data_IF_622656737407
#
_entry.id   IF_622656737407
#
_cell.length_a   1.000
_cell.length_b   1.000
_cell.length_c   1.000
_cell.angle_alpha   90.00
_cell.angle_beta   90.00
_cell.angle_gamma   90.00
#
_symmetry.space_group_name_H-M   'P 1'
#
loop_
_entity.id
_entity.type
_entity.pdbx_description
1 polymer ?
#
# COMPACT_ATOMS: atom_id res chain seq x y z
N UNK A 1 17.13 9.39 -3.13
CA UNK A 1 16.29 10.15 -4.36
C UNK A 1 16.02 11.70 -3.72
N UNK A 2 15.55 11.87 -2.77
CA UNK A 2 14.83 12.95 -1.76
C UNK A 2 15.76 14.22 -1.98
N UNK A 3 17.55 14.10 -1.39
CA UNK A 3 18.20 15.29 -1.20
C UNK A 3 18.64 15.70 -2.49
N UNK A 4 19.18 14.53 -3.69
CA UNK A 4 19.61 14.86 -5.25
C UNK A 4 18.64 15.57 -5.54
N UNK A 5 17.06 15.25 -5.55
CA UNK A 5 16.10 16.02 -6.50
C UNK A 5 16.11 17.24 -6.00
N UNK A 6 16.05 17.45 -4.58
CA UNK A 6 16.38 18.94 -3.67
C UNK A 6 17.11 19.82 -4.48
N UNK A 7 18.53 19.08 -3.83
CA UNK A 7 19.63 20.10 -4.69
C UNK A 7 19.63 19.98 -6.05
N UNK A 8 19.16 19.75 -7.31
CA UNK A 8 18.63 19.74 -8.24
C UNK A 8 17.57 20.60 -8.38
N UNK A 9 16.57 20.46 -8.11
CA UNK A 9 15.21 21.82 -8.20
C UNK A 9 15.95 23.01 -7.49
N UNK A 10 16.55 22.68 -6.36
CA UNK A 10 17.06 24.40 -6.24
C UNK A 10 17.84 24.99 -6.65
N UNK A 11 19.03 24.04 -7.33
CA UNK A 11 19.91 24.51 -8.45
C UNK A 11 18.93 25.20 -9.39
N UNK A 12 18.08 24.64 -9.62
CA UNK A 12 17.54 25.13 -11.09
C UNK A 12 16.00 26.17 -10.46
N UNK A 13 15.89 25.72 -9.49
CA UNK A 13 15.32 27.30 -8.87
C UNK A 13 15.94 28.64 -8.96
N UNK A 14 17.40 28.68 -8.54
CA UNK A 14 18.58 29.54 -8.54
C UNK A 14 18.91 30.38 -9.74
N UNK A 15 19.04 29.34 -10.93
CA UNK A 15 18.95 29.67 -12.09
C UNK A 15 17.88 30.10 -12.41
N UNK A 16 16.42 30.04 -12.14
CA UNK A 16 15.27 30.34 -13.05
C UNK A 16 14.60 31.94 -11.94
N UNK A 17 15.64 32.33 -10.72
CA UNK A 17 15.07 33.51 -9.99
C UNK A 17 16.29 33.94 -10.63
N UNK A 18 17.53 34.02 -11.06
CA UNK A 18 18.58 34.94 -12.09
C UNK A 18 17.90 35.32 -13.59
N UNK A 19 17.20 34.43 -13.74
CA UNK A 19 16.04 34.81 -15.27
C UNK A 19 15.12 35.61 -15.19
N UNK A 20 14.49 35.44 -13.99
CA UNK A 20 12.98 36.42 -13.43
C UNK A 20 11.99 35.47 -14.08
N UNK A 21 12.67 34.29 -13.65
CA UNK A 21 10.95 32.67 -14.03
C UNK A 21 11.00 32.81 -12.85
N UNK A 22 9.38 32.25 -12.63
CA UNK A 22 8.89 31.93 -11.73
C UNK A 22 8.57 30.42 -11.89
N UNK A 23 9.50 29.53 -13.07
CA UNK A 23 9.07 27.82 -13.89
C UNK A 23 9.27 27.33 -12.45
N UNK A 24 10.79 27.33 -11.54
CA UNK A 24 11.08 26.64 -10.61
C UNK A 24 10.80 27.67 -8.83
N UNK A 25 10.75 26.88 -8.14
CA UNK A 25 10.57 27.28 -6.90
C UNK A 25 11.35 26.61 -5.96
N UNK A 26 11.91 27.43 -4.76
CA UNK A 26 12.71 26.47 -3.68
C UNK A 26 11.79 25.41 -3.24
N UNK A 27 11.94 23.92 -3.10
CA UNK A 27 11.57 23.33 -1.63
C UNK A 27 11.93 22.64 -0.91
N UNK A 28 11.76 22.62 0.33
CA UNK A 28 11.89 21.67 1.49
C UNK A 28 11.14 20.33 1.91
N UNK A 29 12.36 19.55 1.23
CA UNK A 29 12.56 18.11 1.63
C UNK A 29 13.13 17.44 2.60
N UNK A 30 12.45 17.27 3.74
CA UNK A 30 12.43 16.29 4.96
C UNK A 30 12.39 14.98 4.76
N UNK A 31 14.14 14.24 5.53
CA UNK A 31 14.25 13.27 5.70
C UNK A 31 13.39 12.47 7.07
N UNK A 32 12.31 11.99 6.52
CA UNK A 32 10.91 11.64 7.77
C UNK A 32 12.02 10.31 8.78
N UNK A 33 12.78 9.49 7.94
CA UNK A 33 13.20 8.49 8.86
C UNK A 33 14.37 8.21 7.98
N UNK A 34 15.77 8.31 8.83
CA UNK A 34 17.02 7.87 8.34
C UNK A 34 17.45 6.50 8.06
N UNK A 35 16.44 5.50 9.01
CA UNK A 35 16.61 4.06 8.41
C UNK A 35 15.86 3.56 7.56
N UNK A 36 14.80 4.23 6.96
CA UNK A 36 14.22 3.83 5.97
C UNK A 36 14.90 4.46 4.67
N UNK A 37 15.80 5.30 4.85
CA UNK A 37 16.56 5.92 3.44
C UNK A 37 18.03 4.98 3.43
N UNK A 38 18.32 4.44 4.60
CA UNK A 38 19.43 3.45 4.35
C UNK A 38 18.71 2.23 4.05
N UNK A 39 18.00 1.99 4.37
CA UNK A 39 17.55 0.58 3.53
C UNK A 39 17.21 0.60 2.08
N UNK A 40 16.68 1.81 1.82
CA UNK A 40 16.71 2.66 0.30
C UNK A 40 17.76 2.57 -0.78
N UNK A 41 18.58 3.12 -0.21
CA UNK A 41 20.13 3.37 -0.45
C UNK A 41 20.92 2.05 -0.53
N UNK A 42 21.22 1.21 0.48
CA UNK A 42 21.39 -0.56 0.56
C UNK A 42 20.90 -1.38 -0.61
N UNK A 43 19.12 -1.37 -0.82
CA UNK A 43 18.49 -2.24 -1.55
C UNK A 43 19.03 -1.47 -2.94
N UNK A 44 19.46 -0.15 -3.30
CA UNK A 44 19.65 0.68 -4.31
C UNK A 44 21.10 0.29 -4.99
N UNK A 45 22.13 0.35 -4.04
CA UNK A 45 23.93 -0.26 -4.11
C UNK A 45 23.42 -1.63 -4.56
N UNK A 46 22.43 -2.36 -3.48
CA UNK A 46 23.07 -4.16 -3.79
C UNK A 46 22.02 -4.81 -5.16
N UNK A 47 21.02 -3.75 -6.07
CA UNK A 47 20.19 -4.10 -7.26
C UNK A 47 21.41 -3.25 -8.51
N UNK A 48 22.09 -2.21 -7.84
CA UNK A 48 23.20 -1.83 -9.11
C UNK A 48 24.28 -2.85 -9.58
N UNK A 49 24.89 -3.35 -8.20
CA UNK A 49 26.41 -4.03 -8.34
C UNK A 49 25.58 -5.46 -8.85
N UNK A 50 24.05 -5.85 -8.35
CA UNK A 50 23.87 -6.75 -9.47
C UNK A 50 23.22 -7.10 -11.07
N UNK A 51 22.60 -5.70 -11.22
CA UNK A 51 22.42 -5.44 -12.60
C UNK A 51 24.04 -5.35 -13.33
N UNK A 52 24.94 -4.41 -13.01
CA UNK A 52 26.25 -4.24 -13.22
C UNK A 52 26.93 -5.80 -13.87
N UNK A 53 27.25 -6.94 -13.20
CA UNK A 53 27.90 -8.17 -13.11
C UNK A 53 27.21 -9.06 -13.62
N UNK A 54 25.84 -9.30 -13.81
CA UNK A 54 25.36 -10.40 -14.34
C UNK A 54 23.54 -10.11 -15.29
N UNK A 55 23.76 -8.35 -15.57
CA UNK A 55 22.13 -8.36 -15.88
C UNK A 55 21.21 -8.19 -15.16
N UNK A 56 20.66 -9.45 -15.61
CA UNK A 56 19.17 -10.07 -15.24
C UNK A 56 18.93 -11.16 -13.71
N UNK A 57 19.98 -10.98 -13.52
CA UNK A 57 20.89 -11.67 -11.81
C UNK A 57 19.34 -11.62 -11.11
N UNK A 58 18.92 -10.20 -10.18
CA UNK A 58 17.97 -10.18 -9.67
C UNK A 58 16.89 -10.67 -10.32
N UNK A 59 16.29 -10.17 -11.55
CA UNK A 59 14.84 -10.55 -11.91
C UNK A 59 14.81 -12.32 -11.94
N UNK A 60 15.60 -13.01 -12.33
CA UNK A 60 15.66 -14.61 -12.52
C UNK A 60 16.09 -15.38 -11.04
N UNK A 61 16.75 -14.79 -10.03
CA UNK A 61 17.17 -15.17 -8.46
C UNK A 61 16.06 -14.59 -7.23
N UNK A 62 15.45 -13.61 -7.27
CA UNK A 62 15.29 -12.80 -6.45
C UNK A 62 13.70 -12.54 -6.50
N UNK A 63 13.48 -11.97 -7.80
CA UNK A 63 12.10 -11.73 -8.10
C UNK A 63 10.73 -12.32 -8.21
N UNK A 64 10.53 -12.38 -7.23
CA UNK A 64 8.78 -13.12 -7.28
C UNK A 64 8.21 -13.39 -8.29
N UNK A 65 8.46 -12.43 -9.24
CA UNK A 65 7.26 -12.62 -11.01
C UNK A 65 8.41 -13.41 -11.47
N UNK A 66 9.90 -13.11 -11.97
CA UNK A 66 10.31 -13.76 -12.49
C UNK A 66 10.71 -14.92 -11.86
N UNK A 67 10.24 -15.54 -10.79
CA UNK A 67 10.62 -17.00 -10.20
C UNK A 67 9.50 -17.44 -10.84
N UNK A 68 7.82 -16.94 -10.45
CA UNK A 68 6.95 -17.53 -11.01
C UNK A 68 6.94 -17.59 -12.81
N UNK A 69 7.52 -16.80 -13.45
CA UNK A 69 7.55 -16.81 -14.95
C UNK A 69 8.19 -17.98 -15.09
N UNK A 70 9.33 -17.69 -14.72
CA UNK A 70 10.72 -19.10 -14.91
C UNK A 70 9.91 -20.62 -14.63
N UNK A 71 9.19 -20.52 -14.03
CA UNK A 71 8.43 -22.10 -13.37
C UNK A 71 7.51 -22.22 -14.69
N UNK A 72 6.84 -21.45 -15.74
CA UNK A 72 6.16 -21.48 -16.75
C UNK A 72 6.67 -21.69 -17.68
N UNK A 73 8.24 -20.68 -18.04
CA UNK A 73 9.17 -20.72 -19.25
C UNK A 73 9.79 -21.79 -19.47
N UNK A 74 9.68 -23.16 -18.24
CA UNK A 74 10.42 -24.18 -18.26
C UNK A 74 9.53 -25.18 -19.04
N UNK A 75 8.48 -25.36 -19.19
CA UNK A 75 7.23 -25.89 -20.04
C UNK A 75 7.24 -25.36 -21.18
N UNK A 76 7.78 -24.43 -21.70
CA UNK A 76 7.45 -23.65 -22.87
C UNK A 76 7.68 -24.36 -24.41
N UNK A 77 6.70 -24.29 -25.13
CA UNK A 77 6.24 -24.83 -26.15
C UNK A 77 7.78 -24.77 -27.57
N UNK A 78 8.04 -23.37 -27.51
CA UNK A 78 8.35 -22.96 -28.32
C UNK A 78 10.08 -22.44 -27.34
N UNK A 79 11.03 -23.07 -27.85
CA UNK A 79 12.75 -22.39 -27.15
C UNK A 79 13.86 -22.84 -27.86
N UNK A 80 14.88 -21.79 -27.77
CA UNK A 80 16.09 -22.01 -28.24
C UNK A 80 16.66 -23.30 -28.35
N UNK A 81 16.94 -23.87 -29.14
CA UNK A 81 17.99 -25.46 -29.12
C UNK A 81 19.03 -24.98 -29.86
N UNK A 82 20.09 -25.64 -29.04
CA UNK A 82 21.31 -25.55 -29.50
C UNK A 82 21.92 -27.40 -30.70
N UNK A 83 22.50 -27.03 -31.63
CA UNK A 83 22.61 -28.07 -32.67
C UNK A 83 24.01 -28.34 -32.45
N UNK A 84 23.95 -29.16 -31.53
CA UNK A 84 25.35 -29.97 -31.38
C UNK A 84 26.70 -30.22 -32.31
N UNK A 85 25.97 -30.62 -33.82
CA UNK A 85 26.59 -31.38 -34.80
C UNK A 85 26.74 -29.78 -35.77
N UNK A 86 26.78 -28.52 -35.15
CA UNK A 86 26.87 -27.19 -35.97
C UNK A 86 28.04 -26.42 -35.25
N UNK A 87 27.35 -26.82 -33.75
CA UNK A 87 28.06 -25.82 -32.67
C UNK A 87 29.81 -26.36 -32.51
N UNK A 88 30.54 -24.97 -32.61
CA UNK A 88 31.75 -25.69 -32.40
C UNK A 88 32.38 -25.10 -30.90
N UNK A 89 31.51 -24.52 -30.53
CA UNK A 89 32.08 -24.46 -28.91
C UNK A 89 32.56 -22.91 -28.33
N UNK A 90 32.28 -21.63 -29.22
CA UNK A 90 33.12 -20.61 -29.45
C UNK A 90 32.73 -19.67 -28.07
N UNK A 91 31.73 -20.20 -27.41
CA UNK A 91 30.92 -19.05 -26.13
C UNK A 91 30.52 -17.86 -26.33
N UNK A 92 30.59 -17.63 -28.03
CA UNK A 92 29.94 -15.78 -27.85
C UNK A 92 28.60 -16.25 -27.31
N UNK A 93 27.68 -17.28 -27.81
CA UNK A 93 26.26 -17.06 -27.35
C UNK A 93 26.15 -16.89 -25.86
N UNK A 94 27.22 -17.82 -24.83
CA UNK A 94 27.45 -17.50 -23.81
C UNK A 94 27.49 -16.26 -22.39
N UNK A 95 28.67 -15.82 -23.37
CA UNK A 95 29.14 -14.32 -23.22
C UNK A 95 27.88 -12.94 -23.52
N UNK A 96 27.04 -13.05 -24.33
CA UNK A 96 26.39 -12.16 -24.86
C UNK A 96 24.82 -12.47 -23.84
N UNK A 97 24.52 -13.79 -23.40
CA UNK A 97 23.55 -14.03 -22.90
C UNK A 97 23.37 -13.02 -21.81
N UNK A 98 22.38 -12.55 -21.65
CA UNK A 98 21.91 -11.01 -20.60
C UNK A 98 21.29 -12.09 -19.56
N UNK A 99 20.56 -13.39 -19.96
CA UNK A 99 20.37 -13.82 -18.21
C UNK A 99 20.90 -15.05 -17.83
N UNK A 100 22.26 -15.07 -18.63
CA UNK A 100 23.55 -15.83 -17.98
C UNK A 100 22.50 -17.52 -18.25
N UNK A 101 22.04 -18.06 -19.06
CA UNK A 101 21.26 -19.26 -18.82
C UNK A 101 21.61 -20.46 -19.91
N UNK A 102 22.92 -20.03 -20.74
CA UNK A 102 23.28 -20.82 -22.19
C UNK A 102 24.81 -21.60 -21.54
N UNK A 103 24.79 -22.41 -21.16
CA UNK A 103 26.38 -23.56 -20.78
C UNK A 103 26.71 -24.22 -22.65
N UNK A 104 28.02 -23.28 -22.73
CA UNK A 104 28.44 -23.50 -24.25
C UNK A 104 29.31 -24.95 -24.06
N UNK A 105 29.65 -25.36 -22.91
CA UNK A 105 30.72 -26.47 -22.80
C UNK A 105 29.57 -27.61 -22.80
N UNK A 106 28.85 -27.74 -22.41
CA UNK A 106 27.78 -28.92 -22.12
C UNK A 106 26.54 -28.35 -23.41
N UNK A 107 26.35 -27.31 -23.86
CA UNK A 107 25.12 -27.69 -24.79
C UNK A 107 24.58 -27.55 -24.63
N UNK A 108 23.62 -26.55 -23.64
CA UNK A 108 22.55 -26.62 -22.66
C UNK A 108 22.04 -25.66 -22.62
N UNK A 109 20.78 -25.27 -22.25
CA UNK A 109 20.12 -23.77 -22.01
C UNK A 109 18.91 -24.43 -20.73
N UNK A 110 19.41 -23.55 -19.88
CA UNK A 110 18.73 -23.39 -18.64
C UNK A 110 17.12 -22.61 -19.15
N UNK A 111 15.88 -22.88 -19.35
CA UNK A 111 14.86 -22.35 -19.63
C UNK A 111 14.03 -21.94 -18.90
N UNK A 112 14.27 -22.06 -17.37
CA UNK A 112 14.01 -21.71 -15.94
C UNK A 112 14.29 -20.16 -16.12
N UNK A 113 15.71 -19.62 -16.50
CA UNK A 113 16.14 -18.03 -16.62
C UNK A 113 16.08 -17.97 -18.39
N UNK A 114 15.70 -18.54 -19.41
CA UNK A 114 15.80 -17.92 -20.34
C UNK A 114 14.92 -16.75 -20.83
N UNK A 115 14.72 -16.03 -21.35
CA UNK A 115 13.64 -14.72 -21.70
C UNK A 115 13.43 -14.68 -23.16
N UNK A 116 13.71 -15.54 -23.79
CA UNK A 116 13.44 -15.74 -25.16
C UNK A 116 13.92 -14.56 -25.74
N UNK A 117 14.90 -13.63 -25.66
CA UNK A 117 15.29 -12.54 -26.23
C UNK A 117 15.98 -12.87 -27.74
N UNK A 118 16.40 -13.92 -28.16
CA UNK A 118 16.95 -14.22 -29.24
C UNK A 118 18.14 -13.74 -29.43
N UNK A 119 18.82 -13.31 -29.38
CA UNK A 119 20.21 -12.16 -29.11
C UNK A 119 21.14 -13.70 -29.34
N UNK A 120 20.99 -14.65 -28.78
CA UNK A 120 21.92 -15.54 -29.15
C UNK A 120 21.86 -16.68 -30.10
N UNK A 121 20.65 -16.27 -31.16
CA UNK A 121 20.50 -16.91 -32.43
C UNK A 121 21.49 -15.60 -33.56
N UNK A 122 21.04 -14.51 -33.13
CA UNK A 122 21.75 -13.49 -34.00
C UNK A 122 23.22 -13.23 -34.08
N UNK A 123 23.71 -13.80 -32.46
CA UNK A 123 25.34 -13.78 -32.35
C UNK A 123 25.83 -15.04 -32.80
N UNK A 124 24.90 -16.35 -33.39
CA UNK A 124 25.79 -17.50 -33.54
C UNK A 124 26.07 -17.33 -35.14
N UNK A 125 27.30 -17.29 -35.27
CA UNK A 125 27.99 -16.81 -36.85
C UNK A 125 27.59 -18.64 -37.38
N UNK A 126 27.46 -19.79 -37.14
CA UNK A 126 27.50 -20.84 -36.95
C UNK A 126 26.22 -21.11 -37.06
N UNK A 127 24.99 -20.53 -37.17
CA UNK A 127 23.64 -21.06 -37.06
C UNK A 127 22.85 -21.92 -36.53
N UNK A 128 24.33 -22.72 -35.37
CA UNK A 128 23.68 -23.64 -34.14
C UNK A 128 22.94 -23.65 -33.39
N UNK A 129 22.23 -22.03 -33.21
CA UNK A 129 21.20 -21.86 -32.68
C UNK A 129 19.67 -21.72 -33.14
N UNK A 130 18.50 -22.14 -32.92
CA UNK A 130 17.61 -22.48 -33.98
C UNK A 130 16.27 -21.96 -33.06
N UNK A 131 15.12 -21.49 -33.22
CA UNK A 131 14.29 -21.57 -32.30
C UNK A 131 12.71 -22.43 -32.69
N UNK A 132 12.77 -23.20 -31.92
CA UNK A 132 12.35 -24.25 -32.59
C UNK A 132 11.00 -25.00 -31.63
N UNK A 133 10.27 -25.57 -32.28
CA UNK A 133 9.14 -26.71 -31.39
C UNK A 133 9.32 -27.95 -30.68
N UNK A 134 9.21 -27.95 -29.09
CA UNK A 134 10.00 -28.72 -28.49
C UNK A 134 9.25 -30.06 -29.26
N UNK A 135 9.73 -31.41 -28.93
CA UNK A 135 8.91 -32.37 -28.55
C UNK A 135 8.35 -33.16 -26.95
N UNK A 136 7.14 -33.45 -26.88
CA UNK A 136 6.68 -33.70 -26.12
C UNK A 136 7.63 -34.54 -24.93
N UNK A 137 8.46 -35.09 -25.61
CA UNK A 137 9.40 -36.40 -24.89
C UNK A 137 10.75 -35.63 -24.02
N UNK A 138 11.12 -34.27 -25.06
CA UNK A 138 12.33 -33.29 -24.51
C UNK A 138 11.73 -32.76 -23.61
N UNK A 139 10.44 -32.29 -23.25
CA UNK A 139 9.97 -31.63 -21.66
C UNK A 139 9.88 -32.21 -20.35
N UNK A 140 10.11 -33.21 -20.38
CA UNK A 140 10.34 -33.88 -19.05
C UNK A 140 11.19 -34.58 -19.03
N UNK A 141 12.44 -34.25 -19.73
CA UNK A 141 13.78 -34.47 -19.14
C UNK A 141 14.64 -33.94 -18.44
N UNK A 142 14.84 -34.44 -16.60
CA UNK A 142 15.32 -33.45 -15.95
C UNK A 142 17.02 -32.37 -16.68
N UNK A 143 16.86 -31.69 -16.36
CA UNK A 143 18.08 -30.71 -17.35
C UNK A 143 19.29 -31.57 -16.49
N UNK A 144 19.89 -32.45 -16.79
CA UNK A 144 21.11 -32.85 -16.25
C UNK A 144 21.99 -32.20 -15.53
N UNK A 145 21.42 -31.50 -14.07
CA UNK A 145 22.62 -31.18 -13.26
C UNK A 145 23.85 -31.84 -13.00
N UNK A 146 24.69 -31.24 -14.23
CA UNK A 146 26.38 -31.61 -14.35
C UNK A 146 26.77 -31.96 -12.83
N UNK A 147 27.16 -33.60 -12.23
CA UNK A 147 27.48 -33.71 -11.09
C UNK A 147 29.70 -33.32 -11.22
N UNK A 148 29.45 -31.85 -10.75
CA UNK A 148 30.56 -30.99 -10.72
C UNK A 148 30.36 -29.81 -10.48
N UNK A 149 29.19 -29.25 -10.35
CA UNK A 149 28.71 -27.99 -9.64
C UNK A 149 28.29 -27.99 -8.12
N UNK A 150 29.41 -27.86 -7.69
CA UNK A 150 28.71 -27.14 -6.29
C UNK A 150 27.30 -26.65 -6.24
N UNK A 151 26.65 -27.76 -5.37
CA UNK A 151 25.35 -27.31 -5.16
C UNK A 151 24.94 -26.03 -4.32
N UNK A 152 24.72 -24.49 -4.95
CA UNK A 152 24.78 -23.69 -4.14
C UNK A 152 24.13 -23.48 -2.85
N UNK A 153 24.82 -23.82 -1.90
CA UNK A 153 24.40 -23.70 -0.78
C UNK A 153 23.87 -22.24 -0.51
N UNK A 154 24.00 -21.04 -1.47
CA UNK A 154 23.49 -19.73 -1.13
C UNK A 154 22.37 -19.73 -1.57
N UNK A 155 21.32 -20.81 -2.63
CA UNK A 155 20.13 -20.56 -2.76
C UNK A 155 19.21 -21.29 -1.42
N UNK A 156 19.80 -22.24 -0.57
CA UNK A 156 19.46 -22.91 0.67
C UNK A 156 19.42 -22.09 1.85
N UNK A 157 20.77 -21.31 1.77
CA UNK A 157 20.77 -20.45 2.85
C UNK A 157 20.21 -18.96 2.77
N UNK A 158 19.81 -18.82 1.65
CA UNK A 158 19.09 -17.35 1.30
C UNK A 158 17.66 -17.64 1.36
N UNK A 159 16.48 -18.64 1.20
CA UNK A 159 15.10 -19.35 1.75
C UNK A 159 15.48 -19.87 3.00
N UNK A 160 16.68 -20.07 3.77
CA UNK A 160 16.64 -20.26 5.32
C UNK A 160 16.56 -19.00 5.76
N UNK A 161 17.43 -17.88 5.17
CA UNK A 161 17.61 -16.85 5.67
C UNK A 161 15.89 -15.86 5.63
N UNK A 162 15.86 -15.85 4.65
CA UNK A 162 14.46 -15.56 4.02
C UNK A 162 13.56 -15.66 4.96
N UNK A 163 12.92 -16.84 5.33
CA UNK A 163 12.10 -17.74 6.31
C UNK A 163 12.86 -17.70 7.41
N UNK A 164 14.11 -17.23 8.10
CA UNK A 164 14.10 -17.00 9.22
C UNK A 164 13.85 -15.41 9.75
N UNK A 165 14.02 -14.54 8.84
CA UNK A 165 13.64 -12.79 8.70
C UNK A 165 12.38 -12.72 8.81
N UNK A 166 11.46 -13.59 7.57
CA UNK A 166 9.89 -13.47 7.45
C UNK A 166 9.51 -14.03 9.44
N UNK A 167 9.79 -14.99 9.71
CA UNK A 167 9.45 -15.71 10.82
C UNK A 167 10.17 -14.67 12.19
N UNK A 168 10.75 -14.03 11.99
CA UNK A 168 11.42 -12.89 12.93
C UNK A 168 10.43 -11.87 13.09
N UNK A 169 10.03 -11.28 12.04
CA UNK A 169 9.21 -10.65 11.76
C UNK A 169 7.80 -10.87 12.14
N UNK A 170 7.71 -11.72 11.73
CA UNK A 170 6.12 -12.42 12.07
C UNK A 170 5.62 -12.32 13.69
N UNK A 171 7.26 -12.76 14.45
CA UNK A 171 7.21 -12.45 16.07
C UNK A 171 7.15 -11.43 16.22
N UNK A 172 7.74 -10.29 15.31
CA UNK A 172 7.93 -9.05 16.47
C UNK A 172 6.86 -8.17 15.73
N UNK A 173 5.59 -8.65 15.14
CA UNK A 173 4.49 -8.49 14.73
C UNK A 173 3.21 -9.05 15.99
N UNK A 174 3.58 -9.78 16.66
CA UNK A 174 3.07 -10.22 18.05
C UNK A 174 3.20 -9.98 18.86
N UNK A 175 4.37 -9.02 19.25
CA UNK A 175 4.48 -8.49 20.47
C UNK A 175 3.50 -7.57 21.13
N UNK A 176 2.97 -8.19 22.06
CA UNK A 176 1.75 -7.24 22.36
C UNK A 176 2.56 -5.72 23.21
N UNK A 177 2.31 -4.75 22.36
CA UNK A 177 2.36 -3.41 23.08
C UNK A 177 1.56 -3.65 24.67
N UNK A 178 2.58 -3.18 25.38
CA UNK A 178 2.15 -3.11 26.57
C UNK A 178 2.99 -1.69 26.45
N UNK A 179 1.36 -1.02 27.78
CA UNK A 179 2.43 -0.07 28.11
C UNK A 179 2.98 -0.05 29.42
N UNK A 180 4.01 1.01 30.38
CA UNK A 180 4.20 1.11 31.06
C UNK A 180 3.95 0.42 32.34
N UNK A 181 2.41 -0.37 32.13
CA UNK A 181 2.04 -0.69 33.63
C UNK A 181 1.25 -2.09 33.55
N UNK A 182 1.66 -2.78 32.34
CA UNK A 182 1.43 -4.09 31.73
C UNK A 182 0.31 -4.10 31.40
N UNK A 183 -0.69 -3.34 31.19
CA UNK A 183 -1.81 -3.38 30.15
C UNK A 183 -1.66 -3.40 28.74
N UNK A 184 -2.09 -4.28 28.02
CA UNK A 184 -1.83 -4.63 26.39
C UNK A 184 -3.16 -3.72 25.79
N UNK A 185 -1.78 -2.92 25.21
CA UNK A 185 -2.26 -2.04 24.22
C UNK A 185 -3.24 -2.55 23.13
N UNK A 186 -4.53 -2.10 23.12
CA UNK A 186 -5.18 -2.73 21.87
C UNK A 186 -5.69 -1.61 21.08
N UNK A 187 -5.10 -1.64 19.86
CA UNK A 187 -5.21 -0.95 18.27
C UNK A 187 -6.68 -0.90 18.17
N UNK A 188 -7.28 0.29 18.00
CA UNK A 188 -8.52 0.15 17.27
C UNK A 188 -9.05 -0.04 16.22
N UNK A 189 -9.86 -1.29 15.91
CA UNK A 189 -10.40 -1.35 14.91
C UNK A 189 -11.42 -0.54 14.13
N UNK A 190 -11.53 -0.49 13.15
CA UNK A 190 -12.65 0.04 12.22
C UNK A 190 -14.13 -1.13 12.11
N UNK A 191 -14.83 -0.53 12.81
CA UNK A 191 -16.28 -0.52 13.01
C UNK A 191 -16.71 -1.27 11.52
N UNK A 192 -17.74 -2.64 11.49
CA UNK A 192 -18.33 -2.83 10.34
C UNK A 192 -19.38 -1.83 9.99
N UNK A 193 -19.47 -1.45 8.62
CA UNK A 193 -20.07 0.07 8.37
C UNK A 193 -21.27 -1.12 7.19
N UNK A 194 -22.37 -0.52 7.78
CA UNK A 194 -23.25 -1.00 6.25
C UNK A 194 -22.97 -0.35 5.05
N UNK A 195 -23.05 1.42 5.41
CA UNK A 195 -23.37 2.36 4.63
C UNK A 195 -21.58 2.55 4.50
N UNK A 196 -20.97 2.68 3.30
CA UNK A 196 -19.57 3.55 3.77
C UNK A 196 -19.41 5.28 3.81
N UNK A 197 -18.62 5.76 4.30
CA UNK A 197 -18.72 7.46 4.29
C UNK A 197 -18.02 8.02 3.30
N UNK A 198 -18.49 8.91 2.40
CA UNK A 198 -18.26 9.47 1.42
C UNK A 198 -18.15 10.64 1.91
N UNK A 199 -16.39 11.13 1.57
CA UNK A 199 -16.04 12.98 2.02
C UNK A 199 -17.38 13.90 2.01
N UNK A 200 -17.01 15.04 2.72
CA UNK A 200 -18.29 15.98 2.57
C UNK A 200 -17.88 16.92 1.17
N UNK A 201 -18.93 17.20 0.19
CA UNK A 201 -18.70 17.55 -0.83
C UNK A 201 -19.00 16.96 -2.13
N UNK A 202 -19.27 15.72 -1.74
CA UNK A 202 -19.39 13.87 -2.60
C UNK A 202 -21.00 13.99 -2.80
N UNK A 203 -21.79 14.67 -2.46
CA UNK A 203 -23.08 15.23 -2.28
C UNK A 203 -24.06 13.41 -1.57
N UNK A 204 -22.97 12.84 -2.02
CA UNK A 204 -23.52 11.09 -2.40
C UNK A 204 -22.87 9.79 -2.63
N UNK A 205 -22.98 8.45 -2.08
CA UNK A 205 -22.33 6.86 -2.64
C UNK A 205 -23.08 7.31 -4.10
N UNK A 206 -23.83 7.29 -4.86
CA UNK A 206 -23.96 7.70 -6.06
C UNK A 206 -23.27 8.50 -7.12
N UNK A 207 -22.96 9.78 -6.69
CA UNK A 207 -22.81 11.17 -7.29
C UNK A 207 -20.53 10.48 -7.25
N UNK A 208 -20.13 9.95 -6.25
CA UNK A 208 -18.92 9.74 -6.33
C UNK A 208 -18.92 8.60 -6.82
N UNK A 209 -19.29 7.39 -7.23
CA UNK A 209 -19.24 6.12 -7.69
C UNK A 209 -18.91 6.63 -9.56
N UNK A 210 -19.83 7.55 -10.03
CA UNK A 210 -19.79 7.93 -11.25
C UNK A 210 -19.10 9.04 -11.63
N UNK A 211 -18.06 9.62 -11.13
CA UNK A 211 -17.41 10.99 -10.93
C UNK A 211 -16.24 10.50 -10.69
N UNK A 212 -16.09 9.53 -9.63
CA UNK A 212 -14.36 9.56 -8.79
C UNK A 212 -13.34 8.46 -10.01
N UNK A 213 -12.48 8.82 -10.19
CA UNK A 213 -11.37 8.40 -11.05
C UNK A 213 -10.28 7.13 -10.12
N UNK A 214 -10.34 7.82 -8.87
CA UNK A 214 -9.77 6.82 -7.81
C UNK A 214 -8.37 7.42 -7.71
N UNK A 215 -8.04 8.69 -8.36
CA UNK A 215 -6.59 9.11 -8.28
C UNK A 215 -6.15 9.67 -7.22
N UNK A 216 -6.38 9.60 -5.81
CA UNK A 216 -6.39 9.73 -4.77
C UNK A 216 -5.39 10.99 -4.28
N UNK A 217 -5.83 11.93 -5.08
CA UNK A 217 -5.45 13.42 -4.76
C UNK A 217 -5.96 13.95 -3.08
N UNK A 218 -7.22 13.53 -2.90
CA UNK A 218 -8.02 14.05 -1.68
C UNK A 218 -7.12 12.82 -0.52
N UNK A 219 -6.89 12.00 -0.23
CA UNK A 219 -6.38 10.96 0.40
C UNK A 219 -4.95 12.06 0.67
N UNK A 220 -4.00 12.45 -0.12
CA UNK A 220 -2.73 12.86 -0.27
C UNK A 220 -2.89 14.13 0.88
N UNK A 221 -3.69 14.76 0.40
CA UNK A 221 -4.05 15.99 1.26
C UNK A 221 -4.83 15.47 2.48
N UNK A 222 -5.02 14.95 2.75
CA UNK A 222 -5.92 15.07 3.98
C UNK A 222 -5.33 15.15 5.37
N UNK A 223 -5.09 16.44 5.81
CA UNK A 223 -4.32 16.23 7.12
C UNK A 223 -4.22 15.51 8.02
N UNK A 224 -6.04 14.98 8.46
CA UNK A 224 -6.18 13.99 9.90
C UNK A 224 -5.76 12.90 9.52
N UNK A 225 -5.70 12.19 8.25
CA UNK A 225 -5.57 10.90 7.39
C UNK A 225 -6.45 10.13 7.86
N UNK A 226 -7.68 11.00 7.47
CA UNK A 226 -9.13 10.65 7.41
C UNK A 226 -9.68 9.51 6.27
N UNK A 227 -9.02 10.26 4.94
CA UNK A 227 -9.66 9.65 3.75
C UNK A 227 -8.61 8.42 3.23
N UNK A 228 -9.07 6.99 3.28
CA UNK A 228 -8.44 6.03 2.48
C UNK A 228 -9.10 5.34 1.19
N UNK A 229 -8.49 5.19 0.91
CA UNK A 229 -8.74 4.12 -0.35
C UNK A 229 -10.04 3.27 -0.27
N UNK A 230 -10.53 2.51 -0.78
CA UNK A 230 -11.63 1.64 -0.53
C UNK A 230 -10.87 0.08 -0.80
N UNK A 231 -11.22 -0.88 -0.50
CA UNK A 231 -10.97 -2.03 -0.79
C UNK A 231 -11.94 -3.23 -1.25
N UNK A 232 -13.00 -1.99 -1.11
CA UNK A 232 -14.00 -2.92 -1.35
C UNK A 232 -13.71 -3.35 -3.39
N UNK A 233 -14.71 -3.54 -4.21
CA UNK A 233 -14.14 -4.44 -5.50
C UNK A 233 -15.46 -3.51 -6.17
N UNK A 234 -16.65 -2.89 -5.52
CA UNK A 234 -17.54 -2.31 -5.87
C UNK A 234 -17.18 -0.36 -6.21
N UNK A 235 -16.26 -0.11 -5.16
CA UNK A 235 -15.51 0.64 -4.86
C UNK A 235 -14.22 1.24 -4.88
N UNK A 236 -13.51 0.27 -5.45
CA UNK A 236 -11.86 -0.08 -5.45
C UNK A 236 -11.65 1.60 -5.45
N UNK A 237 -10.22 1.69 -4.55
CA UNK A 237 -9.34 3.27 -4.93
C UNK A 237 -10.47 4.36 -4.60
N UNK A 238 -11.67 4.01 -4.37
CA UNK A 238 -12.23 5.34 -4.47
C UNK A 238 -12.30 5.69 -2.57
N UNK A 239 -12.02 7.24 -2.45
CA UNK A 239 -11.78 7.69 -0.97
C UNK A 239 -13.25 7.29 -0.03
N UNK A 240 -12.86 6.69 1.33
CA UNK A 240 -13.57 6.58 2.02
C UNK A 240 -13.32 7.04 3.17
N UNK A 241 -14.02 7.58 4.59
CA UNK A 241 -14.14 8.10 5.85
C UNK A 241 -13.51 7.00 6.67
N UNK A 242 -12.61 6.94 7.48
CA UNK A 242 -12.42 5.91 8.60
C UNK A 242 -11.85 6.67 9.63
N UNK A 243 -12.15 6.62 10.76
CA UNK A 243 -11.91 7.45 11.83
C UNK A 243 -11.35 6.44 13.13
N UNK A 244 -10.08 5.86 12.81
CA UNK A 244 -9.27 5.11 13.80
C UNK A 244 -8.23 5.98 14.22
N UNK A 245 -8.20 6.67 12.85
CA UNK A 245 -6.49 8.02 13.39
C UNK A 245 -6.78 9.27 13.79
N UNK A 246 -7.61 9.34 13.14
CA UNK A 246 -7.77 11.28 13.24
C UNK A 246 -9.71 11.33 12.67
N UNK A 247 -10.34 12.51 12.84
CA UNK A 247 -11.23 12.50 12.27
C UNK A 247 -11.49 13.86 11.35
N UNK A 248 -12.39 13.87 10.45
CA UNK A 248 -13.07 15.29 10.13
C UNK A 248 -13.23 16.45 10.99
N UNK A 249 -12.98 17.23 10.18
CA UNK A 249 -12.43 18.74 11.26
C UNK A 249 -13.12 19.60 10.33
N UNK A 250 -14.56 20.46 10.91
CA UNK A 250 -15.47 21.00 10.34
C UNK A 250 -14.96 22.01 9.52
N UNK A 251 -13.74 22.86 9.52
CA UNK A 251 -13.42 23.81 9.39
C UNK A 251 -11.79 23.73 8.05
N UNK A 252 -12.29 22.04 7.45
CA UNK A 252 -11.54 21.86 6.53
C UNK A 252 -11.57 21.33 5.46
N UNK A 253 -11.35 21.70 4.45
CA UNK A 253 -11.55 22.02 3.10
C UNK A 253 -10.69 20.87 2.09
N UNK A 254 -9.68 21.01 2.17
CA UNK A 254 -8.66 20.29 1.34
C UNK A 254 -9.52 18.98 0.57
N UNK A 255 -9.79 18.01 0.49
CA UNK A 255 -10.08 17.19 -0.04
C UNK A 255 -11.16 17.86 -1.31
N UNK A 256 -12.09 18.94 -0.84
CA UNK A 256 -13.09 19.68 -2.21
C UNK A 256 -11.97 20.42 -3.11
N UNK A 257 -11.09 20.97 -3.18
CA UNK A 257 -9.87 21.90 -3.36
C UNK A 257 -9.23 21.01 -4.69
N UNK A 258 -8.72 19.88 -3.92
CA UNK A 258 -7.97 19.04 -5.61
C UNK A 258 -8.61 18.33 -6.33
N UNK A 259 -9.63 18.31 -6.08
CA UNK A 259 -10.77 16.78 -6.87
C UNK A 259 -10.87 17.36 -8.25
N UNK A 260 -9.99 16.60 -8.90
CA UNK A 260 -10.00 17.44 -10.36
C UNK A 260 -11.32 16.80 -11.27
N UNK A 261 -11.78 15.51 -10.75
CA UNK A 261 -13.06 15.07 -11.40
C UNK A 261 -14.68 15.84 -11.04
N UNK A 262 -14.44 16.50 -10.23
CA UNK A 262 -15.88 16.86 -9.99
C UNK A 262 -16.39 16.08 -8.90
N UNK A 263 -16.18 14.43 -8.54
CA UNK A 263 -16.84 13.70 -7.76
C UNK A 263 -16.99 13.80 -6.36
N UNK A 264 -16.10 15.22 -5.74
CA UNK A 264 -15.92 15.88 -4.93
C UNK A 264 -16.33 17.41 -5.15
N UNK A 265 -17.34 17.61 -4.67
CA UNK A 265 -17.58 19.23 -5.16
C UNK A 265 -16.91 20.43 -4.15
N UNK A 266 -16.61 21.30 -4.62
CA UNK A 266 -15.81 22.65 -3.97
C UNK A 266 -16.56 23.07 -3.01
N UNK A 267 -16.91 22.97 -1.80
CA UNK A 267 -17.69 23.88 -0.55
C UNK A 267 -16.82 24.81 0.41
N UNK A 268 -17.21 25.48 0.83
CA UNK A 268 -16.65 26.38 1.97
C UNK A 268 -17.04 25.66 3.14
N UNK A 269 -16.40 25.85 4.31
CA UNK A 269 -16.19 25.76 5.82
C UNK A 269 -17.65 25.92 6.19
N UNK A 270 -18.64 26.62 5.86
CA UNK A 270 -19.76 27.38 6.44
C UNK A 270 -20.98 25.90 5.76
N UNK A 271 -20.67 25.90 4.66
CA UNK A 271 -21.35 24.48 3.55
C UNK A 271 -20.87 23.02 4.35
N UNK A 272 -20.13 22.79 4.54
CA UNK A 272 -19.26 21.80 5.24
C UNK A 272 -19.67 21.53 6.34
N UNK A 273 -20.33 22.59 7.50
CA UNK A 273 -20.55 22.32 8.96
C UNK A 273 -21.82 21.96 8.95
N UNK A 274 -23.03 22.33 7.77
CA UNK A 274 -24.24 22.35 7.51
C UNK A 274 -24.34 20.42 6.80
N UNK A 275 -23.29 20.36 6.14
CA UNK A 275 -23.43 19.09 5.77
C UNK A 275 -23.60 17.44 6.70
N UNK A 276 -23.99 16.70 6.39
CA UNK A 276 -24.40 15.33 6.78
C UNK A 276 -23.32 14.44 6.34
N UNK A 277 -22.58 13.64 6.32
CA UNK A 277 -22.49 12.59 5.88
C UNK A 277 -22.93 11.31 6.31
N UNK A 278 -23.03 11.37 7.08
CA UNK A 278 -23.69 9.98 8.12
C UNK A 278 -24.15 10.59 9.58
N UNK A 279 -24.68 9.71 10.56
CA UNK A 279 -24.91 9.83 11.88
C UNK A 279 -23.75 9.25 12.41
N UNK A 280 -23.98 9.66 14.05
CA UNK A 280 -23.33 8.61 15.01
C UNK A 280 -24.30 7.41 15.34
N UNK A 281 -24.15 6.20 15.52
CA UNK A 281 -24.84 5.04 16.40
C UNK A 281 -24.04 4.99 17.68
N UNK A 282 -24.48 4.78 18.62
CA UNK A 282 -24.61 4.25 19.70
C UNK A 282 -24.66 2.87 20.33
N UNK A 283 -22.97 1.99 20.62
CA UNK A 283 -22.98 0.74 20.86
C UNK A 283 -23.02 0.60 22.65
N UNK A 284 -24.27 0.10 23.24
CA UNK A 284 -24.30 0.31 24.83
C UNK A 284 -23.51 -0.58 25.56
N UNK A 285 -23.04 -2.32 24.64
CA UNK A 285 -21.96 -3.01 25.33
C UNK A 285 -20.95 -2.78 25.48
N UNK A 286 -20.23 -1.58 24.73
CA UNK A 286 -19.22 -1.41 24.59
C UNK A 286 -18.65 0.19 25.59
N UNK A 287 -19.64 0.81 25.70
CA UNK A 287 -19.68 2.27 26.58
C UNK A 287 -18.73 1.88 28.09
N UNK A 288 -17.98 2.75 28.33
CA UNK A 288 -16.78 2.28 29.34
C UNK A 288 -17.51 2.68 30.70
N UNK A 289 -18.30 3.65 30.69
CA UNK A 289 -19.39 3.70 32.27
C UNK A 289 -20.50 2.54 32.67
N UNK A 290 -20.94 1.97 31.42
CA UNK A 290 -21.74 1.04 31.83
C UNK A 290 -20.88 -0.46 32.00
N UNK A 291 -19.82 -0.87 31.11
CA UNK A 291 -18.59 -2.06 30.95
C UNK A 291 -17.75 -1.87 32.47
N UNK A 292 -17.23 -0.25 32.49
CA UNK A 292 -16.00 -0.31 33.61
C UNK A 292 -16.51 -0.02 34.74
N UNK A 293 -17.58 0.98 34.75
CA UNK A 293 -18.06 1.75 35.71
C UNK A 293 -18.13 3.33 35.91
N UNK A 294 -16.91 3.89 35.13
CA UNK A 294 -15.96 4.97 35.27
C UNK A 294 -16.61 6.04 34.74
N UNK A 295 -16.91 7.35 34.81
CA UNK A 295 -17.37 8.32 34.43
C UNK A 295 -16.71 8.95 33.24
N UNK A 296 -17.48 8.65 31.80
CA UNK A 296 -16.83 9.04 30.79
C UNK A 296 -17.86 10.37 29.90
N UNK A 297 -17.20 10.85 29.05
CA UNK A 297 -18.18 12.10 28.10
C UNK A 297 -17.29 12.51 26.98
N UNK A 298 -16.66 11.51 26.51
CA UNK A 298 -15.76 12.01 25.70
C UNK A 298 -16.22 12.53 24.44
N UNK A 299 -17.04 11.67 24.12
CA UNK A 299 -17.85 11.79 22.59
C UNK A 299 -18.47 13.11 23.10
N UNK A 300 -19.34 13.40 24.01
CA UNK A 300 -20.20 15.04 24.25
C UNK A 300 -19.01 15.73 23.98
N UNK A 301 -18.33 16.11 25.09
CA UNK A 301 -17.44 17.02 25.14
C UNK A 301 -16.66 17.66 23.21
N UNK A 302 -16.08 16.88 22.75
CA UNK A 302 -15.57 16.84 21.31
C UNK A 302 -16.55 16.60 19.95
N UNK A 303 -17.62 16.99 20.47
CA UNK A 303 -18.95 17.07 19.64
C UNK A 303 -18.81 18.43 18.87
N UNK A 304 -18.01 18.91 17.83
CA UNK A 304 -18.02 19.92 17.32
C UNK A 304 -19.40 20.60 16.81
N UNK A 305 -20.62 19.94 16.60
CA UNK A 305 -22.39 19.91 16.27
C UNK A 305 -23.18 20.05 17.89
N UNK A 306 -22.67 19.75 18.98
CA UNK A 306 -23.11 19.41 19.96
C UNK A 306 -24.20 18.84 19.83
N UNK A 307 -24.08 17.81 19.22
CA UNK A 307 -25.36 16.65 18.81
C UNK A 307 -25.57 15.68 19.57
N UNK A 308 -24.64 15.32 20.69
CA UNK A 308 -24.39 14.85 21.53
C UNK A 308 -24.54 14.80 23.03
N UNK A 309 -25.64 14.75 23.68
CA UNK A 309 -25.64 14.88 25.11
C UNK A 309 -25.51 13.78 26.20
N UNK A 310 -24.84 14.30 27.26
CA UNK A 310 -24.90 13.00 28.56
C UNK A 310 -26.13 12.75 29.33
N UNK A 311 -26.67 11.99 29.38
CA UNK A 311 -27.85 11.94 30.27
C UNK A 311 -28.21 10.95 30.98
N UNK A 312 -28.77 10.67 32.30
CA UNK A 312 -28.98 9.35 33.10
C UNK A 312 -29.04 8.62 32.77
N UNK A 313 -28.07 7.16 32.90
CA UNK A 313 -29.07 5.54 32.85
C UNK A 313 -29.95 5.27 33.59
N UNK A 314 -30.27 5.68 34.17
CA UNK A 314 -31.37 5.85 34.80
C UNK A 314 -32.15 6.45 35.54
N UNK A 315 -33.48 7.38 35.07
CA UNK A 315 -34.34 8.47 35.31
C UNK A 315 -34.58 8.49 37.21
N UNK A 316 -35.05 7.63 37.43
CA UNK A 316 -34.88 7.40 38.87
C UNK A 316 -33.70 7.80 39.75
N UNK A 317 -32.62 7.13 39.19
CA UNK A 317 -31.03 7.38 40.06
C UNK A 317 -30.11 8.57 39.65
N UNK A 318 -30.29 9.73 40.38
CA UNK A 318 -28.78 10.90 40.06
C UNK A 318 -27.79 10.54 39.84
N UNK A 319 -26.94 9.16 40.71
CA UNK A 319 -25.85 8.54 40.68
C UNK A 319 -25.78 7.69 39.72
N UNK A 320 -26.91 7.36 38.89
CA UNK A 320 -26.81 6.69 37.83
C UNK A 320 -25.44 6.97 36.69
N UNK A 321 -24.74 5.81 35.97
CA UNK A 321 -23.73 6.30 35.52
C UNK A 321 -24.30 6.95 34.04
N UNK A 322 -23.72 8.29 33.51
CA UNK A 322 -24.02 9.03 32.28
C UNK A 322 -23.53 8.02 30.91
N UNK A 323 -24.41 8.01 30.44
CA UNK A 323 -24.74 8.14 28.87
C UNK A 323 -24.70 8.76 27.86
N UNK A 324 -24.44 8.68 26.58
CA UNK A 324 -24.13 9.25 25.06
C UNK A 324 -26.16 8.95 24.55
N UNK A 325 -26.68 10.58 24.66
CA UNK A 325 -27.77 10.49 23.34
C UNK A 325 -27.68 11.45 22.46
N UNK A 326 -27.86 10.63 20.83
CA UNK A 326 -27.19 11.02 19.96
C UNK A 326 -28.26 11.66 19.17
N UNK A 327 -28.58 13.10 19.14
CA UNK A 327 -29.19 13.63 18.38
C UNK A 327 -29.13 13.90 16.72
N UNK A 328 -28.90 13.21 16.03
CA UNK A 328 -29.31 12.70 14.03
C UNK A 328 -29.23 13.57 13.50
N UNK A 329 -30.37 14.27 13.71
CA UNK A 329 -30.68 15.84 13.38
C UNK A 329 -29.82 16.63 13.23
N UNK A 330 -28.45 16.49 14.19
CA UNK A 330 -27.38 17.99 14.58
C UNK A 330 -26.27 16.78 14.13
N UNK A 331 -26.53 15.56 14.26
CA UNK A 331 -25.07 15.00 13.72
C UNK A 331 -24.33 15.48 12.04
N UNK A 332 -23.37 15.90 11.67
CA UNK A 332 -22.74 15.68 10.72
C UNK A 332 -21.84 14.73 10.18
N UNK A 333 -21.66 13.65 11.52
CA UNK A 333 -21.28 12.59 10.50
C UNK A 333 -19.83 12.67 10.70
N UNK A 334 -19.09 13.49 11.50
CA UNK A 334 -17.43 14.14 11.36
C UNK A 334 -16.62 13.17 12.04
N UNK A 335 -17.35 12.40 12.54
CA UNK A 335 -16.42 10.99 13.55
C UNK A 335 -15.34 11.34 14.70
N UNK A 336 -15.60 12.42 15.22
CA UNK A 336 -15.06 13.34 16.48
C UNK A 336 -15.42 12.25 17.57
N UNK A 337 -16.57 11.75 17.48
CA UNK A 337 -16.86 10.67 19.06
C UNK A 337 -16.14 9.53 18.63
N UNK A 338 -15.89 8.78 17.39
CA UNK A 338 -15.73 7.22 17.75
C UNK A 338 -14.42 7.62 17.54
N UNK A 339 -13.52 8.36 17.04
CA UNK A 339 -11.94 9.00 17.03
C UNK A 339 -11.66 8.68 18.56
N UNK A 340 -12.13 9.99 19.30
CA UNK A 340 -11.43 9.51 20.73
C UNK A 340 -12.72 9.06 22.16
N UNK A 341 -13.40 8.02 21.11
CA UNK A 341 -13.93 7.05 21.92
C UNK A 341 -12.67 6.27 22.77
N UNK A 342 -12.47 6.07 24.26
CA UNK A 342 -11.25 5.17 24.98
C UNK A 342 -11.84 3.87 24.50
N UNK A 343 -12.81 3.47 24.19
CA UNK A 343 -13.40 1.61 24.14
C UNK A 343 -12.40 1.19 23.16
N UNK A 344 -12.15 0.02 23.44
CA UNK A 344 -11.36 -1.22 22.81
C UNK A 344 -11.47 -2.44 22.47
N UNK A 345 -11.35 -2.99 21.54
CA UNK A 345 -11.08 -2.61 20.55
C UNK A 345 -11.57 -2.15 19.40
N UNK A 346 -12.97 -1.91 19.71
CA UNK A 346 -14.04 -1.04 19.01
C UNK A 346 -14.84 -0.32 19.75
N UNK A 347 -14.75 1.11 19.06
CA UNK A 347 -15.35 2.22 19.50
C UNK A 347 -17.00 1.77 20.48
N UNK A 348 -17.15 2.40 21.43
CA UNK A 348 -18.66 2.29 21.97
C UNK A 348 -19.61 3.30 20.84
N UNK A 349 -19.13 3.97 20.29
CA UNK A 349 -19.82 5.07 19.27
C UNK A 349 -19.21 5.15 18.00
N UNK A 350 -19.69 5.04 16.56
CA UNK A 350 -19.05 5.18 15.36
C UNK A 350 -20.18 5.95 14.80
N UNK A 351 -19.34 5.89 13.43
CA UNK A 351 -20.48 6.78 12.33
C UNK A 351 -20.69 5.98 11.47
N UNK A 352 -22.13 5.83 11.45
CA UNK A 352 -22.77 5.10 9.63
C UNK A 352 -23.04 6.03 8.68
N UNK A 353 -22.81 5.53 7.45
CA UNK A 353 -22.61 7.27 6.09
C UNK A 353 -24.02 6.84 5.80
N UNK A 354 -24.18 8.45 4.93
CA UNK A 354 -25.21 8.41 4.41
C UNK A 354 -25.52 7.98 2.64
N UNK A 355 -26.39 7.06 2.26
CA UNK A 355 -26.50 7.46 0.89
C UNK A 355 -26.28 8.10 -0.06
N UNK A 356 -27.19 9.15 0.43
CA UNK A 356 -27.40 10.82 -0.01
C UNK A 356 -27.02 11.50 1.50
N UNK A 357 -26.40 12.58 0.84
CA UNK A 357 -25.71 13.72 2.08
C UNK A 357 -26.72 14.62 2.23
N UNK A 358 -27.15 14.95 3.84
CA UNK A 358 -28.35 16.10 3.97
C UNK A 358 -27.84 17.43 3.90
N UNK A 359 -28.58 18.56 4.19
CA UNK A 359 -28.08 19.37 4.78
C UNK A 359 -29.10 19.82 5.91
N UNK A 360 -28.47 20.26 6.59
CA UNK A 360 -28.87 20.71 8.05
C UNK A 360 -29.42 22.20 8.11
#
# INVERSE_FOLDING_TARGET
FAPLWRWGNNLLAWFAERADSYAFYSTEVWLRSLPTFIIAAVTFVVLAVLAWRNGRTYCNTICPVGTVLGFFARYSLFRPVIDTEKCNGCTLCSRRCKAACIDAANHTIDYSRCVACMDCIDTCAHGAISYQRCKKADMLEPVPVADGGVADPSRRHFLTGAALLAGAAAAKAQEKKVDGGLAVILDKKVPHRATPIVPPGAVGLRHMAQHCTGCQLCVSVCPNGVLRPSTRLETLMQPESSYERGYCRPECTKCSEVCPAGAILQITPEEKSAVQIGHAVWVRENCVPLTDGVACGNCARHCPAGAIQMVSSDATNPDAPKIPVVNEARCIGCGACENLCPARPFSAIYVEGHRLHNTI
#
